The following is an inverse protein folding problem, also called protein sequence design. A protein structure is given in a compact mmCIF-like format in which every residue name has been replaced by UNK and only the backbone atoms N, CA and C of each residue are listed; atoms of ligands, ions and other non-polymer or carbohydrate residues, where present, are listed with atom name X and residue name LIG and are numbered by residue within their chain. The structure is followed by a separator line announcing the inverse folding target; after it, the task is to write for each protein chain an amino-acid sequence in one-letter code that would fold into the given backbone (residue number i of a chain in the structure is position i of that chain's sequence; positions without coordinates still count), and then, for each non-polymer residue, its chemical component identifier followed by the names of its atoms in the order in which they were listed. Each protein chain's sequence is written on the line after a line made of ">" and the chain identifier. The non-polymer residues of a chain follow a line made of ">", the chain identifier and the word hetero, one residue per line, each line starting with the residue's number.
data_IF_688532732856
#
_entry.id   IF_688532732856
#
_cell.length_a   1.000
_cell.length_b   1.000
_cell.length_c   1.000
_cell.angle_alpha   90.00
_cell.angle_beta   90.00
_cell.angle_gamma   90.00
#
_symmetry.space_group_name_H-M   'P 1'
#
loop_
_entity.id
_entity.type
_entity.pdbx_description
1 polymer ?
#
# COMPACT_ATOMS: atom_id res chain seq x y z
N UNK A 1 -44.45 15.89 -17.48
CA UNK A 1 -44.69 16.15 -16.36
C UNK A 1 -44.04 14.39 -15.50
N UNK A 2 -43.63 14.82 -14.51
CA UNK A 2 -43.28 13.78 -13.73
C UNK A 2 -43.39 12.24 -13.18
N UNK A 3 -42.26 11.23 -12.79
CA UNK A 3 -43.19 10.13 -11.76
C UNK A 3 -43.61 10.60 -10.41
N UNK A 4 -43.19 9.83 -9.18
CA UNK A 4 -42.37 8.58 -9.29
C UNK A 4 -42.87 7.19 -8.58
N UNK A 5 -42.49 6.37 -8.51
CA UNK A 5 -42.65 4.88 -7.71
C UNK A 5 -41.64 4.19 -7.62
N UNK A 6 -40.51 4.48 -7.50
CA UNK A 6 -39.23 3.33 -7.39
C UNK A 6 -39.37 2.28 -6.02
N UNK A 7 -39.35 1.33 -5.60
CA UNK A 7 -38.48 0.59 -4.54
C UNK A 7 -38.25 -0.42 -5.04
N UNK A 8 -37.02 -0.99 -4.35
CA UNK A 8 -36.34 -1.89 -4.04
C UNK A 8 -34.81 -2.49 -5.25
N UNK A 9 -33.82 -1.82 -4.63
CA UNK A 9 -32.56 -2.68 -4.57
C UNK A 9 -31.85 -2.30 -3.28
N UNK A 10 -32.09 -2.80 -2.46
CA UNK A 10 -30.88 -3.16 -1.06
C UNK A 10 -30.57 -4.02 -1.62
N UNK A 11 -29.06 -3.93 -1.82
CA UNK A 11 -28.03 -5.60 -1.51
C UNK A 11 -27.22 -5.36 -2.81
N UNK A 12 -25.96 -4.22 -3.20
CA UNK A 12 -25.41 -4.67 -3.82
C UNK A 12 -23.37 -4.61 -2.43
N UNK A 13 -23.70 -5.67 -2.57
CA UNK A 13 -21.78 -5.66 -1.78
C UNK A 13 -20.52 -4.73 -2.40
N UNK A 14 -20.30 -4.01 -1.54
CA UNK A 14 -18.52 -3.24 -2.12
C UNK A 14 -17.60 -3.36 -3.01
N UNK A 15 -18.15 -4.38 -4.05
CA UNK A 15 -17.35 -4.88 -5.05
C UNK A 15 -16.69 -4.04 -6.00
N UNK A 16 -17.18 -2.91 -6.14
CA UNK A 16 -16.89 -2.38 -7.91
C UNK A 16 -16.49 -0.60 -7.23
N UNK A 17 -15.28 -0.77 -7.70
CA UNK A 17 -14.32 0.43 -7.71
C UNK A 17 -12.91 0.18 -7.94
N UNK A 18 -12.76 -0.94 -9.20
CA UNK A 18 -11.49 -0.24 -9.66
C UNK A 18 -11.69 -0.77 -11.33
N UNK A 19 -11.73 0.19 -11.85
CA UNK A 19 -11.60 0.25 -13.39
C UNK A 19 -10.17 0.01 -14.01
N UNK A 20 -10.37 -1.08 -14.77
CA UNK A 20 -9.00 -1.47 -15.42
C UNK A 20 -8.92 -0.59 -16.28
N UNK A 21 -7.84 0.73 -16.84
CA UNK A 21 -7.44 0.57 -18.02
C UNK A 21 -5.94 -0.08 -18.60
N UNK A 22 -6.46 -0.97 -19.45
CA UNK A 22 -5.21 -2.06 -20.09
C UNK A 22 -3.73 -1.36 -20.73
N UNK A 23 -3.08 -1.30 -19.76
CA UNK A 23 -1.38 -1.59 -20.60
C UNK A 23 -1.04 -2.86 -20.32
N UNK A 24 -1.27 -3.89 -21.80
CA UNK A 24 -1.11 -5.27 -22.00
C UNK A 24 0.58 -5.18 -21.64
N UNK A 25 0.76 -5.56 -20.17
CA UNK A 25 2.04 -6.32 -20.25
C UNK A 25 1.62 -8.14 -18.95
N UNK A 26 2.39 -8.89 -19.42
CA UNK A 26 1.93 -10.04 -19.50
C UNK A 26 1.66 -10.73 -18.18
N UNK A 27 0.40 -11.38 -18.07
CA UNK A 27 0.11 -12.15 -16.74
C UNK A 27 1.06 -13.06 -16.22
N UNK A 28 1.76 -12.81 -14.91
CA UNK A 28 2.80 -13.50 -14.70
C UNK A 28 2.07 -15.25 -14.56
N UNK A 29 2.78 -16.15 -15.33
CA UNK A 29 1.95 -17.53 -15.73
C UNK A 29 2.63 -18.54 -14.82
N UNK A 30 3.65 -17.85 -13.76
CA UNK A 30 4.21 -19.08 -12.83
C UNK A 30 4.68 -18.52 -11.68
N UNK A 31 4.57 -19.05 -11.02
CA UNK A 31 5.19 -18.48 -9.58
C UNK A 31 6.23 -18.05 -9.55
N UNK A 32 7.46 -18.37 -9.85
CA UNK A 32 8.99 -17.94 -10.32
C UNK A 32 8.93 -16.33 -11.10
N UNK A 33 7.90 -16.11 -11.80
CA UNK A 33 7.38 -14.92 -12.31
C UNK A 33 6.93 -13.40 -11.77
N UNK A 34 6.19 -14.72 -10.68
CA UNK A 34 5.23 -13.88 -9.53
C UNK A 34 6.69 -13.05 -8.39
N UNK A 35 7.24 -14.34 -8.11
CA UNK A 35 8.94 -13.73 -7.11
C UNK A 35 9.47 -12.76 -7.83
N UNK A 36 9.74 -12.89 -9.23
CA UNK A 36 10.71 -11.94 -9.55
C UNK A 36 10.18 -10.28 -9.77
N UNK A 37 8.82 -10.24 -9.98
CA UNK A 37 8.13 -9.27 -10.32
C UNK A 37 8.20 -8.62 -8.61
N UNK A 38 7.93 -9.06 -7.88
CA UNK A 38 7.68 -8.66 -6.57
C UNK A 38 8.79 -8.21 -6.14
N UNK A 39 10.50 -8.84 -6.43
CA UNK A 39 11.28 -7.87 -5.89
C UNK A 39 11.78 -6.94 -6.35
N UNK A 40 10.98 -7.17 -7.94
CA UNK A 40 11.71 -5.68 -9.11
C UNK A 40 10.75 -4.60 -8.44
N UNK A 41 9.37 -4.84 -8.02
CA UNK A 41 8.83 -3.64 -7.65
C UNK A 41 9.33 -3.17 -5.81
N UNK A 42 9.92 -4.28 -5.35
CA UNK A 42 10.41 -3.71 -4.06
C UNK A 42 11.97 -2.86 -4.49
N UNK A 43 12.54 -3.22 -5.19
CA UNK A 43 13.81 -2.42 -5.01
C UNK A 43 13.34 -1.21 -6.18
N UNK A 44 12.44 -1.42 -6.82
CA UNK A 44 12.03 0.07 -8.01
C UNK A 44 11.65 0.90 -6.92
N UNK A 45 10.55 0.97 -6.00
CA UNK A 45 9.93 1.67 -5.15
C UNK A 45 11.22 2.04 -4.14
N UNK A 46 11.82 1.01 -3.50
CA UNK A 46 13.28 1.56 -2.25
C UNK A 46 14.12 3.01 -3.10
N UNK A 47 14.82 2.07 -4.37
CA UNK A 47 15.55 3.13 -5.37
C UNK A 47 14.79 4.59 -5.59
N UNK A 48 13.38 4.45 -5.61
CA UNK A 48 12.43 6.01 -6.07
C UNK A 48 12.48 6.48 -4.62
N UNK A 49 11.89 6.26 -3.61
CA UNK A 49 11.88 6.86 -1.87
C UNK A 49 13.07 7.27 -1.91
N UNK A 50 14.82 6.89 -1.81
CA UNK A 50 15.81 7.25 -1.85
C UNK A 50 16.01 8.26 -2.79
N UNK A 51 15.54 8.41 -3.97
CA UNK A 51 15.98 9.42 -5.03
C UNK A 51 15.20 10.82 -4.79
N UNK A 52 13.52 10.64 -4.24
CA UNK A 52 12.50 11.78 -4.20
C UNK A 52 13.00 13.18 -3.50
N UNK A 53 14.07 12.73 -2.64
CA UNK A 53 14.39 14.26 -1.69
C UNK A 53 16.17 13.95 -1.11
N UNK A 54 16.82 15.09 -1.41
CA UNK A 54 18.08 15.29 -1.40
C UNK A 54 18.63 15.32 -0.14
N UNK A 55 17.87 15.77 0.53
CA UNK A 55 18.55 15.94 2.02
C UNK A 55 17.72 14.77 2.97
N UNK A 56 18.98 14.28 3.80
CA UNK A 56 18.47 13.15 4.81
C UNK A 56 17.83 13.40 5.93
N UNK A 57 16.73 12.67 6.75
CA UNK A 57 16.44 13.12 7.52
C UNK A 57 17.30 13.52 8.87
N UNK A 58 18.68 12.71 9.40
CA UNK A 58 19.13 13.20 9.78
C UNK A 58 19.62 14.98 9.98
N UNK A 59 19.81 15.65 8.84
CA UNK A 59 19.85 16.93 8.74
C UNK A 59 18.24 17.84 8.53
N UNK A 60 17.74 17.48 9.51
CA UNK A 60 16.07 18.03 9.54
C UNK A 60 16.30 18.33 11.13
N UNK A 61 16.16 19.48 11.84
CA UNK A 61 15.90 19.99 13.17
C UNK A 61 14.77 18.95 13.79
N UNK A 62 13.59 18.74 12.79
CA UNK A 62 12.14 18.13 12.82
C UNK A 62 12.17 17.06 14.01
N UNK A 63 11.54 16.89 15.56
CA UNK A 63 11.41 16.12 16.38
C UNK A 63 10.48 15.15 15.69
N UNK A 64 9.86 15.18 14.67
CA UNK A 64 8.27 14.82 14.91
C UNK A 64 9.02 13.12 14.53
N UNK A 65 9.00 12.38 15.51
CA UNK A 65 9.12 10.75 15.51
C UNK A 65 8.13 10.02 15.99
N UNK A 66 6.98 10.44 16.16
CA UNK A 66 5.88 9.46 16.46
C UNK A 66 4.76 9.03 15.18
N UNK A 67 5.44 9.16 14.08
CA UNK A 67 4.23 8.16 13.16
C UNK A 67 3.91 7.04 14.27
N UNK A 68 4.67 6.02 14.62
CA UNK A 68 4.72 5.29 15.61
C UNK A 68 3.97 4.00 14.33
N UNK A 69 4.66 3.57 13.19
CA UNK A 69 4.67 2.53 11.96
C UNK A 69 3.85 1.52 13.17
N UNK A 70 2.53 1.12 12.67
CA UNK A 70 1.47 0.49 13.31
C UNK A 70 2.40 -0.75 14.23
N UNK A 71 2.13 -0.57 15.34
CA UNK A 71 3.21 -1.25 16.16
C UNK A 71 2.02 -3.07 16.29
N UNK A 72 1.24 -3.33 15.57
CA UNK A 72 0.40 -4.45 15.44
C UNK A 72 0.94 -5.14 14.10
N UNK A 73 1.40 -4.34 13.14
CA UNK A 73 1.71 -5.16 11.73
C UNK A 73 3.22 -5.05 12.22
N UNK A 74 4.21 -4.64 13.00
CA UNK A 74 5.19 -5.18 13.26
C UNK A 74 5.13 -6.38 14.12
N UNK A 75 4.71 -6.80 15.06
CA UNK A 75 4.08 -7.82 16.19
C UNK A 75 2.99 -8.76 15.62
N UNK A 76 2.36 -9.23 14.21
CA UNK A 76 2.12 -9.83 13.63
C UNK A 76 2.77 -10.89 12.48
N UNK A 77 3.10 -11.75 13.18
CA UNK A 77 3.98 -13.30 12.39
C UNK A 77 3.62 -13.55 10.72
N UNK A 78 2.09 -13.24 11.01
CA UNK A 78 1.41 -13.31 9.56
C UNK A 78 0.40 -12.24 9.41
N UNK A 79 0.77 -11.02 8.35
CA UNK A 79 0.23 -10.27 8.28
C UNK A 79 -1.65 -10.38 7.32
N UNK A 80 -2.42 -10.65 7.61
CA UNK A 80 -3.59 -10.59 6.41
C UNK A 80 -3.38 -9.61 5.04
N UNK A 81 -3.31 -10.52 4.29
CA UNK A 81 -3.43 -9.88 2.77
C UNK A 81 -4.47 -9.06 2.67
N UNK A 82 -5.53 -8.86 3.18
CA UNK A 82 -6.65 -7.44 3.13
C UNK A 82 -5.85 -6.28 3.97
N UNK A 83 -4.92 -6.76 5.04
CA UNK A 83 -4.32 -5.28 5.77
C UNK A 83 -3.00 -5.06 4.76
N UNK A 84 -2.05 -5.97 4.23
CA UNK A 84 -1.13 -5.48 3.54
C UNK A 84 -1.84 -4.86 2.34
N UNK A 85 -2.85 -4.96 1.73
CA UNK A 85 -3.45 -4.48 -0.11
C UNK A 85 -4.11 -2.97 0.79
N UNK A 86 -4.81 -2.77 2.28
CA UNK A 86 -5.09 -1.30 2.69
C UNK A 86 -3.84 -1.00 3.16
N UNK A 87 -2.72 -0.90 3.61
CA UNK A 87 -1.42 -0.59 3.83
C UNK A 87 -0.93 -0.35 2.47
N UNK A 88 -0.68 -0.67 1.62
CA UNK A 88 -0.23 -0.14 0.04
C UNK A 88 -1.15 1.05 -0.60
N UNK A 89 -2.31 0.50 -0.59
CA UNK A 89 -3.45 1.84 -0.40
C UNK A 89 -3.25 3.15 -0.39
N UNK A 90 -2.95 2.51 1.03
CA UNK A 90 -2.61 4.48 2.01
C UNK A 90 -1.64 4.68 1.53
N UNK A 91 -0.34 3.86 1.28
CA UNK A 91 0.90 4.62 0.83
C UNK A 91 0.86 5.38 -0.30
N UNK A 92 0.29 4.55 -1.15
CA UNK A 92 -0.11 5.22 -2.21
C UNK A 92 -0.79 6.94 -2.76
N UNK A 93 -2.09 6.99 -1.54
CA UNK A 93 -2.58 8.12 -1.06
C UNK A 93 -1.94 9.05 -0.75
N UNK A 94 -0.60 8.75 -0.24
CA UNK A 94 0.28 9.96 -0.05
C UNK A 94 0.81 10.77 -0.89
N UNK A 95 1.18 9.79 -1.78
CA UNK A 95 2.12 10.51 -3.30
C UNK A 95 1.11 10.97 -4.40
N UNK A 96 -0.21 10.31 -4.60
CA UNK A 96 -1.17 10.86 -5.42
C UNK A 96 -2.28 12.36 -5.00
N UNK A 97 -1.93 12.55 -4.01
CA UNK A 97 -2.83 14.30 -3.52
C UNK A 97 -1.87 15.39 -2.94
N UNK A 98 -0.70 15.26 -3.09
CA UNK A 98 0.14 16.15 -2.32
C UNK A 98 1.08 17.28 -3.97
N UNK A 99 0.43 18.28 -4.18
CA UNK A 99 1.37 19.16 -4.44
C UNK A 99 1.60 19.37 -5.75
N UNK A 100 2.64 18.04 -6.22
CA UNK A 100 3.28 18.19 -7.10
C UNK A 100 3.16 17.20 -7.92
N UNK A 101 2.55 16.63 -9.30
CA UNK A 101 2.52 15.99 -10.22
C UNK A 101 4.18 15.81 -10.47
N UNK A 102 5.17 15.26 -9.89
CA UNK A 102 6.40 15.29 -9.95
C UNK A 102 6.29 14.23 -10.36
N UNK A 103 7.65 13.94 -11.12
CA UNK A 103 8.17 11.91 -12.07
C UNK A 103 7.88 11.49 -11.27
N UNK A 104 9.07 11.51 -10.26
CA UNK A 104 9.18 10.32 -8.95
C UNK A 104 7.52 10.45 -8.44
N UNK A 105 6.81 11.09 -8.17
CA UNK A 105 5.47 10.93 -6.94
C UNK A 105 4.97 9.92 -8.03
N UNK A 106 4.95 10.49 -9.54
CA UNK A 106 3.70 9.50 -10.70
C UNK A 106 4.44 8.12 -10.65
N UNK A 107 6.04 7.87 -10.27
CA UNK A 107 6.16 6.31 -9.95
C UNK A 107 6.34 5.48 -8.94
N UNK A 108 6.25 6.16 -7.89
CA UNK A 108 6.11 5.68 -6.75
C UNK A 108 4.71 5.01 -6.29
N UNK A 109 4.03 5.76 -6.84
CA UNK A 109 2.46 5.65 -7.05
C UNK A 109 2.51 4.64 -8.31
N UNK A 110 2.40 3.98 -9.18
CA UNK A 110 2.77 2.92 -10.37
C UNK A 110 3.48 1.75 -9.86
N UNK A 111 4.49 2.19 -8.98
CA UNK A 111 5.23 1.08 -8.24
C UNK A 111 3.86 0.59 -7.19
N UNK A 112 3.51 0.88 -6.44
CA UNK A 112 2.61 0.77 -5.46
C UNK A 112 1.25 0.08 -6.12
N UNK A 113 0.95 0.80 -7.14
CA UNK A 113 0.23 -0.25 -8.38
C UNK A 113 0.20 -1.75 -8.42
N UNK A 114 1.35 -1.96 -8.84
CA UNK A 114 2.19 -2.70 -9.77
C UNK A 114 2.03 -4.04 -8.28
N UNK A 115 2.37 -3.69 -7.04
CA UNK A 115 2.32 -4.21 -5.83
C UNK A 115 1.10 -4.51 -5.20
N UNK A 116 0.06 -4.16 -5.33
CA UNK A 116 -1.19 -4.05 -5.27
C UNK A 116 -1.75 -5.07 -6.39
N UNK A 117 -1.76 -5.41 -7.79
CA UNK A 117 -2.30 -6.19 -8.73
C UNK A 117 -1.36 -7.47 -8.30
N UNK A 118 -0.19 -7.78 -7.63
CA UNK A 118 -0.04 -8.79 -6.72
C UNK A 118 -0.49 -9.24 -5.92
N UNK A 119 -0.86 -8.83 -4.71
CA UNK A 119 -1.55 -9.08 -3.49
C UNK A 119 -2.89 -9.59 -4.09
N UNK A 120 -3.56 -8.99 -4.97
CA UNK A 120 -4.98 -9.35 -5.55
C UNK A 120 -5.13 -10.46 -6.50
N UNK A 121 -3.47 -11.08 -7.18
CA UNK A 121 -3.14 -12.05 -7.09
C UNK A 121 -3.27 -13.17 -6.09
N UNK A 122 -2.20 -13.03 -5.20
CA UNK A 122 -1.86 -13.80 -4.04
C UNK A 122 -3.65 -14.02 -4.04
N UNK A 123 -4.52 -13.31 -3.14
CA UNK A 123 -5.68 -13.30 -2.41
C UNK A 123 -6.81 -13.85 -3.44
N UNK A 124 -6.33 -14.23 -5.15
CA UNK A 124 -7.57 -15.04 -5.65
C UNK A 124 -6.37 -16.37 -5.84
N UNK A 125 -5.30 -16.89 -5.80
CA UNK A 125 -4.69 -17.79 -6.07
C UNK A 125 -4.37 -18.61 -5.06
N UNK A 126 -5.36 -18.28 -3.56
CA UNK A 126 -4.92 -19.61 -2.52
C UNK A 126 -5.89 -18.82 -1.86
N UNK A 127 -6.46 -20.01 -0.54
CA UNK A 127 -7.11 -19.33 0.50
C UNK A 127 -6.33 -18.61 1.28
N UNK A 128 -6.57 -17.84 1.92
CA UNK A 128 -5.41 -17.04 2.60
C UNK A 128 -6.44 -15.94 3.43
N UNK A 129 -7.62 -16.40 3.80
CA UNK A 129 -8.96 -15.82 4.71
C UNK A 129 -8.87 -15.76 6.29
N UNK A 130 -7.68 -15.00 6.77
CA UNK A 130 -7.12 -15.07 7.73
C UNK A 130 -7.69 -14.51 8.93
N UNK A 131 -8.61 -13.44 8.59
CA UNK A 131 -9.05 -12.56 9.62
C UNK A 131 -10.67 -12.72 10.02
N UNK A 132 -11.53 -12.54 10.75
CA UNK A 132 -12.31 -11.99 11.28
C UNK A 132 -12.26 -10.78 11.14
N UNK A 133 -14.09 -10.33 9.83
CA UNK A 133 -14.31 -9.27 9.64
C UNK A 133 -14.28 -8.30 10.60
N UNK A 134 -14.59 -8.47 11.84
CA UNK A 134 -14.83 -7.03 12.93
C UNK A 134 -13.09 -6.98 12.88
N UNK A 135 -11.93 -8.29 13.29
CA UNK A 135 -11.26 -7.55 13.29
C UNK A 135 -10.25 -6.84 12.04
N UNK A 136 -10.84 -7.17 11.03
CA UNK A 136 -10.38 -6.50 10.00
C UNK A 136 -10.42 -5.31 9.47
N UNK A 137 -11.72 -4.62 9.87
CA UNK A 137 -12.85 -3.47 10.14
C UNK A 137 -11.76 -2.44 11.14
N UNK A 138 -11.58 -3.01 12.38
CA UNK A 138 -10.47 -2.44 13.59
C UNK A 138 -9.49 -2.02 12.76
N UNK A 139 -8.39 -3.19 12.51
CA UNK A 139 -6.93 -2.95 12.42
C UNK A 139 -6.81 -1.86 10.97
N UNK A 140 -7.61 -2.24 10.13
CA UNK A 140 -7.89 -0.84 8.69
C UNK A 140 -7.87 0.48 9.52
N UNK A 141 -9.04 0.42 9.88
CA UNK A 141 -9.29 2.10 11.11
C UNK A 141 -7.71 2.44 11.30
N UNK A 142 -7.07 2.02 12.19
CA UNK A 142 -6.30 2.04 12.91
C UNK A 142 -4.84 2.30 11.35
N UNK A 143 -4.98 1.65 10.28
CA UNK A 143 -4.09 1.99 9.27
C UNK A 143 -4.70 3.25 8.67
N UNK A 144 -5.78 3.41 8.47
CA UNK A 144 -5.90 4.75 7.63
C UNK A 144 -5.54 6.11 8.46
N UNK A 145 -5.73 5.75 10.07
CA UNK A 145 -5.52 6.90 11.07
C UNK A 145 -3.90 7.28 10.93
N UNK A 146 -3.08 5.92 11.08
CA UNK A 146 -1.69 6.16 11.11
C UNK A 146 -1.30 6.89 10.03
N UNK A 147 -1.65 6.85 8.35
CA UNK A 147 -1.27 7.39 7.01
C UNK A 147 -2.08 8.84 6.84
N UNK A 148 -2.96 8.86 7.85
CA UNK A 148 -3.92 10.52 7.92
C UNK A 148 -2.94 11.38 8.83
N UNK A 149 -2.10 10.53 9.81
CA UNK A 149 -1.18 11.44 10.83
C UNK A 149 0.16 12.20 9.93
N UNK A 150 0.54 11.23 8.81
CA UNK A 150 1.41 11.75 7.90
C UNK A 150 0.64 12.28 7.19
N UNK A 151 -0.49 12.63 6.45
CA UNK A 151 -0.54 14.13 5.69
C UNK A 151 -1.39 15.17 6.27
N UNK A 152 -1.63 15.09 7.40
CA UNK A 152 -1.27 15.93 8.23
C UNK A 152 -0.46 16.87 9.04
N UNK A 153 1.00 15.79 8.66
CA UNK A 153 1.49 16.35 9.44
C UNK A 153 2.63 17.04 8.32
N UNK A 154 2.15 16.63 6.54
CA UNK A 154 3.01 17.52 5.82
C UNK A 154 1.90 18.81 5.66
N UNK A 155 1.40 18.63 5.91
CA UNK A 155 -0.05 19.75 5.66
C UNK A 155 0.56 21.00 6.38
N UNK A 156 0.49 20.21 7.97
CA UNK A 156 1.04 21.43 8.96
C UNK A 156 2.08 22.59 8.74
N UNK A 157 3.47 21.27 8.24
CA UNK A 157 4.66 21.98 7.71
C UNK A 157 4.73 22.26 6.39
N UNK A 158 3.90 22.43 5.69
CA UNK A 158 3.60 23.36 4.65
C UNK A 158 4.43 22.47 3.45
N UNK A 159 4.33 21.40 3.32
CA UNK A 159 4.94 20.38 2.93
C UNK A 159 6.55 20.87 2.13
N UNK A 160 7.42 21.29 3.51
CA UNK A 160 8.70 21.66 3.73
C UNK A 160 9.68 20.65 2.99
N UNK A 161 10.78 20.65 2.51
CA UNK A 161 12.10 19.10 2.54
C UNK A 161 11.97 18.71 3.88
N UNK A 162 11.97 18.97 4.94
CA UNK A 162 12.28 18.66 5.76
C UNK A 162 11.15 17.09 6.35
N UNK A 163 9.90 17.96 6.08
CA UNK A 163 8.21 17.65 6.40
C UNK A 163 8.42 16.25 5.53
N UNK A 164 8.90 16.26 4.31
CA UNK A 164 8.98 15.03 2.78
C UNK A 164 10.07 14.50 3.44
N UNK A 165 11.25 14.90 4.06
CA UNK A 165 12.49 13.79 4.29
C UNK A 165 11.61 12.79 5.50
N UNK A 166 11.13 13.47 6.55
CA UNK A 166 10.42 12.71 7.62
C UNK A 166 9.61 11.87 7.59
N UNK A 167 8.57 11.74 6.15
CA UNK A 167 7.49 11.09 5.98
C UNK A 167 8.32 10.10 4.94
N UNK A 168 9.14 10.30 4.33
CA UNK A 168 10.33 9.34 3.37
C UNK A 168 10.50 8.25 4.36
N UNK A 169 11.09 8.78 5.48
CA UNK A 169 11.71 7.59 6.61
C UNK A 169 10.90 6.56 6.96
N UNK A 170 9.79 7.42 7.66
CA UNK A 170 8.76 6.35 7.48
C UNK A 170 8.09 5.93 6.59
N UNK A 171 7.67 6.13 5.32
CA UNK A 171 7.54 5.49 4.39
C UNK A 171 8.51 3.86 4.11
N UNK A 172 9.68 4.28 3.82
CA UNK A 172 10.91 3.01 4.11
C UNK A 172 10.48 1.93 4.94
N UNK A 173 10.23 2.26 6.08
CA UNK A 173 10.12 1.69 6.97
C UNK A 173 8.33 0.53 6.33
N UNK A 174 7.81 1.15 6.44
CA UNK A 174 6.32 0.52 5.74
C UNK A 174 6.85 -0.49 4.49
N UNK A 175 7.60 0.16 4.20
CA UNK A 175 7.98 -0.57 2.57
C UNK A 175 8.90 -1.93 3.34
N UNK A 176 9.48 -1.86 4.22
CA UNK A 176 10.34 -2.97 4.81
C UNK A 176 8.83 -4.20 4.83
N UNK A 177 8.13 -3.63 6.06
CA UNK A 177 7.43 -4.12 6.56
C UNK A 177 6.68 -4.93 5.20
N UNK A 178 6.12 -4.23 4.76
CA UNK A 178 5.68 -5.00 3.01
C UNK A 178 6.13 -5.69 2.44
N UNK A 179 7.38 -5.68 2.44
CA UNK A 179 8.22 -6.31 1.51
C UNK A 179 8.31 -8.04 2.32
N UNK A 180 8.66 -7.98 3.83
CA UNK A 180 8.94 -8.41 4.74
C UNK A 180 7.47 -10.03 4.58
N UNK A 181 6.26 -9.22 4.68
CA UNK A 181 5.44 -9.96 4.92
C UNK A 181 4.80 -10.66 3.25
N UNK A 182 4.86 -9.66 2.23
CA UNK A 182 5.01 -10.19 1.07
C UNK A 182 5.81 -11.46 0.72
N UNK A 183 6.82 -11.39 1.20
CA UNK A 183 7.60 -12.53 1.16
C UNK A 183 7.54 -13.76 1.73
N UNK A 184 6.85 -13.63 2.97
CA UNK A 184 6.35 -14.88 3.23
C UNK A 184 5.11 -15.10 2.74
N UNK A 185 4.11 -14.76 2.37
CA UNK A 185 2.99 -15.08 1.52
C UNK A 185 4.05 -16.12 0.33
N UNK A 186 4.35 -15.16 -0.18
CA UNK A 186 5.17 -15.92 -2.08
C UNK A 186 6.14 -17.46 -1.20
N UNK A 187 6.47 -17.38 -0.10
CA UNK A 187 6.93 -18.42 0.34
C UNK A 187 6.02 -19.84 0.95
N UNK A 188 5.09 -19.81 1.24
CA UNK A 188 4.04 -19.94 1.21
C UNK A 188 3.35 -20.77 0.01
N UNK A 189 3.43 -19.93 -1.14
CA UNK A 189 2.68 -20.16 -2.07
C UNK A 189 3.20 -21.22 -2.64
N UNK A 190 4.72 -20.47 -3.07
CA UNK A 190 5.29 -21.67 -3.36
C UNK A 190 6.02 -23.10 -2.63
N UNK A 191 5.77 -23.08 -1.67
CA UNK A 191 5.82 -24.56 -0.80
C UNK A 191 4.21 -24.91 -0.87
N UNK A 192 3.10 -24.52 -1.29
CA UNK A 192 2.01 -25.03 -1.60
C UNK A 192 1.76 -25.78 -3.15
N UNK A 193 2.91 -26.00 -4.29
CA UNK A 193 2.82 -26.04 -5.37
C UNK A 193 1.97 -25.35 -6.08
N UNK A 194 1.53 -24.45 -5.68
CA UNK A 194 0.30 -23.82 -6.90
C UNK A 194 1.06 -23.11 -8.31
N UNK A 195 0.55 -23.67 -9.36
CA UNK A 195 1.66 -22.73 -10.62
C UNK A 195 1.45 -21.30 -10.56
#
# INVERSE_FOLDING_TARGET
>A
MAGPGVKQLLGMSVSVLLLITLGSSGQPTKGKDVYRTQLNINREVRTLLGNMVAIPYSECEDNWRFFRLSEFLKNMSEVPIGLLQITIHQFSVIFTDNLANSVENKTVTQAMSKMQTLLYWYSTSGDYSGLKELTLKYETKKIRRYFRKMLKYLMKKGYSRCAWASVRDEMEKVLLLVTWHTDILLKKHLQRGHP
#
